data_IF_120595168776
#
_entry.id   IF_120595168776
#
_cell.length_a   1.000
_cell.length_b   1.000
_cell.length_c   1.000
_cell.angle_alpha   90.00
_cell.angle_beta   90.00
_cell.angle_gamma   90.00
#
_symmetry.space_group_name_H-M   'P 1'
#
loop_
_entity.id
_entity.type
_entity.pdbx_description
1 polymer ?
#
# COMPACT_ATOMS: atom_id res chain seq x y z
N UNK A 1 -23.88 -9.07 10.77
CA UNK A 1 -23.19 -10.13 12.10
C UNK A 1 -23.09 -11.27 11.63
N UNK A 2 -24.15 -12.45 11.30
CA UNK A 2 -24.24 -13.43 11.15
C UNK A 2 -23.31 -14.05 10.41
N UNK A 3 -23.11 -13.10 8.99
CA UNK A 3 -22.10 -13.53 7.74
C UNK A 3 -21.09 -13.45 8.15
N UNK A 4 -20.57 -12.54 9.16
CA UNK A 4 -19.31 -11.91 9.31
C UNK A 4 -18.58 -13.36 10.07
N UNK A 5 -19.44 -13.59 11.33
CA UNK A 5 -19.19 -14.78 11.80
C UNK A 5 -18.85 -16.16 11.45
N UNK A 6 -19.48 -16.23 9.77
CA UNK A 6 -19.54 -17.34 9.33
C UNK A 6 -18.93 -17.46 8.29
N UNK A 7 -17.67 -16.30 7.87
CA UNK A 7 -17.03 -16.12 6.87
C UNK A 7 -15.85 -16.10 7.95
N UNK A 8 -15.56 -15.95 8.88
CA UNK A 8 -14.49 -15.71 10.17
C UNK A 8 -13.99 -17.50 10.58
N UNK A 9 -15.50 -18.39 10.53
CA UNK A 9 -15.86 -19.55 10.53
C UNK A 9 -15.00 -20.08 9.56
N UNK A 10 -16.08 -20.19 8.46
CA UNK A 10 -14.62 -20.60 7.01
C UNK A 10 -12.57 -20.38 7.22
N UNK A 11 -12.67 -18.85 7.35
CA UNK A 11 -11.03 -18.62 7.14
C UNK A 11 -10.46 -19.06 8.29
N UNK A 12 -11.27 -19.50 9.72
CA UNK A 12 -10.02 -19.57 10.49
C UNK A 12 -10.52 -21.65 10.85
N UNK A 13 -11.21 -22.23 9.24
CA UNK A 13 -11.65 -23.56 9.96
C UNK A 13 -12.42 -24.37 10.63
N UNK A 14 -12.93 -23.46 11.24
CA UNK A 14 -13.80 -24.63 12.68
C UNK A 14 -15.35 -24.53 11.72
N UNK A 15 -15.22 -23.81 10.38
CA UNK A 15 -16.14 -24.26 9.53
C UNK A 15 -15.69 -24.84 7.92
N UNK A 16 -16.22 -26.39 7.65
CA UNK A 16 -15.58 -26.87 6.66
C UNK A 16 -16.96 -27.16 5.46
N UNK A 17 -15.93 -27.17 4.41
CA UNK A 17 -16.74 -27.96 3.09
C UNK A 17 -17.59 -26.93 2.51
N UNK A 18 -17.28 -25.55 2.90
CA UNK A 18 -17.75 -24.45 2.34
C UNK A 18 -17.05 -23.59 1.36
N UNK A 19 -17.69 -23.00 0.06
CA UNK A 19 -16.85 -22.22 -0.95
C UNK A 19 -16.73 -20.54 -0.10
N UNK A 20 -15.17 -21.13 0.15
CA UNK A 20 -14.47 -20.16 0.43
C UNK A 20 -15.25 -18.56 -0.24
N UNK A 21 -14.38 -18.24 -1.26
CA UNK A 21 -14.55 -17.55 -2.20
C UNK A 21 -16.01 -16.61 -2.17
N UNK A 22 -16.71 -17.78 -2.47
CA UNK A 22 -18.56 -16.77 -2.27
C UNK A 22 -18.78 -16.25 -0.84
N UNK A 23 -18.11 -16.81 0.45
CA UNK A 23 -18.81 -16.69 1.42
C UNK A 23 -17.86 -15.45 1.78
N UNK A 24 -16.65 -15.42 1.41
CA UNK A 24 -15.63 -13.80 1.21
C UNK A 24 -16.59 -12.88 0.57
N UNK A 25 -16.90 -12.93 -0.79
CA UNK A 25 -17.90 -12.57 -1.42
C UNK A 25 -18.93 -11.92 -0.56
N UNK A 26 -19.92 -12.07 -0.38
CA UNK A 26 -20.74 -12.20 0.36
C UNK A 26 -20.79 -11.01 1.72
N UNK A 27 -19.96 -11.97 2.44
CA UNK A 27 -19.41 -11.07 3.39
C UNK A 27 -19.12 -9.36 3.18
N UNK A 28 -18.02 -9.32 2.12
CA UNK A 28 -17.68 -7.93 1.57
C UNK A 28 -18.97 -6.97 1.37
N UNK A 29 -19.55 -7.89 0.32
CA UNK A 29 -21.01 -6.69 -0.19
C UNK A 29 -21.59 -6.55 0.99
N UNK A 30 -21.87 -7.63 2.51
CA UNK A 30 -22.54 -6.63 3.31
C UNK A 30 -22.33 -5.84 4.03
N UNK A 31 -20.60 -5.63 4.30
CA UNK A 31 -19.68 -5.02 5.14
C UNK A 31 -20.07 -3.33 4.71
N UNK A 32 -19.89 -3.15 3.05
CA UNK A 32 -19.91 -2.45 2.24
C UNK A 32 -20.88 -1.92 2.29
N UNK A 33 -21.84 -2.52 2.50
CA UNK A 33 -23.37 -1.75 2.70
C UNK A 33 -23.87 -1.00 3.74
N UNK A 34 -23.35 -1.20 4.79
CA UNK A 34 -23.60 -0.70 5.94
C UNK A 34 -22.90 0.73 5.71
N UNK A 35 -21.83 1.25 5.29
CA UNK A 35 -21.15 2.60 4.57
C UNK A 35 -21.29 2.92 3.23
N UNK A 36 -22.60 2.32 2.66
CA UNK A 36 -23.21 3.04 1.28
C UNK A 36 -22.04 2.70 -0.12
N UNK A 37 -21.14 1.80 0.26
CA UNK A 37 -20.43 1.41 -0.58
C UNK A 37 -20.45 0.40 -1.52
N UNK A 38 -19.60 0.01 -2.77
CA UNK A 38 -19.59 -0.97 -3.40
C UNK A 38 -18.34 -1.18 -3.52
N UNK A 39 -18.28 -2.54 -4.41
CA UNK A 39 -16.83 -3.11 -4.39
C UNK A 39 -16.24 -2.51 -5.72
N UNK A 40 -16.66 -1.34 -6.53
CA UNK A 40 -15.86 -0.67 -7.61
C UNK A 40 -15.36 0.52 -6.39
N UNK A 41 -15.85 1.07 -5.79
CA UNK A 41 -15.36 1.96 -5.14
C UNK A 41 -13.84 1.47 -4.00
N UNK A 42 -13.85 0.52 -3.91
CA UNK A 42 -12.36 -0.32 -3.45
C UNK A 42 -12.33 -0.49 -4.41
N UNK A 43 -12.10 -1.43 -5.84
CA UNK A 43 -11.34 -1.29 -6.86
C UNK A 43 -10.44 0.25 -7.38
N UNK A 44 -11.55 1.02 -7.33
CA UNK A 44 -10.98 2.63 -7.38
C UNK A 44 -10.02 3.50 -6.55
N UNK A 45 -9.97 2.52 -5.52
CA UNK A 45 -9.03 2.93 -4.30
C UNK A 45 -7.75 2.04 -5.00
N UNK A 46 -7.72 0.50 -4.97
CA UNK A 46 -6.50 -0.02 -5.53
C UNK A 46 -6.17 -0.58 -6.49
N UNK A 47 -6.52 0.55 -7.96
CA UNK A 47 -6.62 1.23 -9.20
C UNK A 47 -5.80 2.41 -8.99
N UNK A 48 -4.53 2.58 -8.66
CA UNK A 48 -3.99 3.76 -8.50
C UNK A 48 -2.96 3.55 -9.85
N UNK A 49 -3.31 4.69 -10.93
CA UNK A 49 -2.82 5.14 -12.17
C UNK A 49 -1.69 4.84 -12.08
N UNK A 50 -0.63 5.66 -11.35
CA UNK A 50 1.05 5.82 -10.97
C UNK A 50 1.18 3.90 -10.92
N UNK A 51 0.51 3.01 -10.70
CA UNK A 51 1.07 1.81 -10.32
C UNK A 51 0.42 0.77 -11.26
N UNK A 52 1.64 0.81 -12.28
CA UNK A 52 0.88 -0.45 -13.39
C UNK A 52 0.56 -1.65 -13.09
N UNK A 53 -0.40 -2.06 -13.42
CA UNK A 53 -1.05 -3.51 -13.80
C UNK A 53 -1.47 -3.90 -14.71
N UNK A 54 -1.74 -5.53 -14.74
CA UNK A 54 -2.35 -6.03 -15.97
C UNK A 54 -3.74 -5.63 -16.15
N UNK A 55 -4.08 -5.91 -17.59
CA UNK A 55 -5.76 -5.78 -17.68
C UNK A 55 -6.48 -6.55 -16.75
N UNK A 56 -6.20 -8.00 -15.84
CA UNK A 56 -7.06 -8.34 -14.86
C UNK A 56 -6.93 -7.99 -13.56
N UNK A 57 -6.13 -6.68 -13.16
CA UNK A 57 -6.09 -5.69 -11.91
C UNK A 57 -4.78 -6.31 -11.14
N UNK A 58 -3.89 -7.57 -11.96
CA UNK A 58 -2.79 -8.29 -11.23
C UNK A 58 -1.61 -7.10 -11.30
N UNK A 59 -0.26 -6.98 -10.08
CA UNK A 59 1.02 -6.61 -10.58
C UNK A 59 1.55 -6.97 -11.76
N UNK A 60 2.13 -6.35 -12.31
CA UNK A 60 3.13 -7.01 -13.56
C UNK A 60 4.36 -7.69 -12.87
N UNK A 61 5.02 -8.68 -13.47
CA UNK A 61 5.62 -9.16 -13.07
C UNK A 61 7.45 -8.80 -13.13
N UNK A 62 7.50 -7.76 -14.04
CA UNK A 62 8.61 -7.16 -14.33
C UNK A 62 8.78 -5.71 -13.68
N UNK A 63 9.66 -4.87 -13.29
CA UNK A 63 9.84 -3.70 -12.70
C UNK A 63 9.12 -2.96 -14.12
N UNK A 64 8.79 -1.96 -13.64
CA UNK A 64 7.79 -0.71 -14.15
C UNK A 64 8.22 0.47 -14.16
N UNK A 65 8.50 1.29 -14.74
CA UNK A 65 8.31 2.93 -14.16
C UNK A 65 7.26 3.16 -13.55
N UNK A 66 7.13 4.44 -12.62
CA UNK A 66 6.37 5.46 -11.88
C UNK A 66 5.59 6.01 -12.89
N UNK A 67 4.02 6.15 -13.07
CA UNK A 67 3.62 7.07 -14.39
C UNK A 67 3.58 8.54 -13.78
N UNK A 68 4.86 9.22 -14.18
CA UNK A 68 4.99 10.48 -13.81
C UNK A 68 4.29 11.14 -15.11
N UNK A 69 3.89 12.49 -14.52
CA UNK A 69 3.23 13.53 -16.29
C UNK A 69 4.34 13.69 -16.63
N UNK A 70 5.69 14.38 -16.26
CA UNK A 70 6.52 15.26 -16.23
C UNK A 70 8.30 14.85 -16.35
N UNK A 71 9.15 15.42 -16.33
CA UNK A 71 10.71 15.04 -15.88
C UNK A 71 10.74 14.54 -14.34
N UNK A 72 11.11 13.74 -13.87
CA UNK A 72 11.10 12.96 -12.85
C UNK A 72 12.25 13.07 -11.99
N UNK A 73 12.84 12.97 -11.09
CA UNK A 73 13.74 13.03 -9.92
C UNK A 73 14.06 11.69 -9.14
N UNK A 74 15.05 11.12 -9.34
CA UNK A 74 15.69 10.20 -8.51
C UNK A 74 15.91 10.20 -6.94
N UNK A 75 16.50 11.12 -6.57
CA UNK A 75 16.82 11.24 -5.24
C UNK A 75 16.39 13.22 -5.07
N UNK A 76 16.38 13.13 -3.37
CA UNK A 76 16.63 14.70 -2.98
C UNK A 76 17.86 14.54 -2.11
N UNK A 77 18.38 15.36 -2.78
CA UNK A 77 20.10 15.48 -2.24
C UNK A 77 20.20 16.50 -0.91
N UNK A 78 19.71 17.69 -0.97
CA UNK A 78 19.39 18.79 0.24
C UNK A 78 18.59 19.83 -0.53
N UNK A 79 18.81 20.55 0.62
CA UNK A 79 17.90 22.30 0.16
C UNK A 79 18.84 23.25 0.69
N UNK A 80 18.69 24.20 0.10
CA UNK A 80 20.06 25.32 0.37
C UNK A 80 18.98 26.56 0.61
N UNK A 81 19.12 27.36 1.23
CA UNK A 81 19.18 28.41 1.81
C UNK A 81 20.12 29.61 1.77
N UNK A 82 19.08 30.63 0.70
CA UNK A 82 20.36 32.22 0.77
C UNK A 82 19.72 32.50 2.11
N UNK A 83 20.37 33.06 2.84
CA UNK A 83 20.41 33.79 4.16
C UNK A 83 20.11 35.18 3.85
N UNK A 84 20.97 35.89 2.72
CA UNK A 84 20.21 37.22 2.60
C UNK A 84 19.16 37.51 1.72
N UNK A 85 18.78 36.69 0.72
CA UNK A 85 17.58 36.82 0.04
C UNK A 85 16.17 36.10 0.38
N UNK A 86 16.59 34.95 1.05
CA UNK A 86 15.05 34.27 1.52
C UNK A 86 15.21 32.91 0.68
N UNK A 87 15.77 33.02 -0.33
CA UNK A 87 15.85 31.59 -1.62
C UNK A 87 16.04 30.44 -1.02
N UNK A 88 15.14 29.69 -0.90
CA UNK A 88 15.34 27.89 -1.12
C UNK A 88 15.51 27.20 -2.63
N UNK A 89 16.89 27.16 -2.59
CA UNK A 89 17.18 26.04 -3.76
C UNK A 89 16.99 24.73 -3.63
N UNK A 90 16.16 23.58 -4.38
CA UNK A 90 16.28 22.23 -4.03
C UNK A 90 17.19 21.40 -4.62
N UNK A 91 17.94 20.75 -4.42
CA UNK A 91 18.97 20.10 -5.03
C UNK A 91 18.41 18.58 -5.43
N UNK A 92 18.12 18.26 -6.28
CA UNK A 92 17.54 16.75 -6.93
C UNK A 92 18.63 16.19 -7.50
N UNK A 93 18.75 14.92 -7.49
CA UNK A 93 19.34 14.22 -9.23
C UNK A 93 18.81 13.82 -9.67
N UNK A 94 18.02 14.71 -11.39
CA UNK A 94 17.58 13.87 -12.30
C UNK A 94 17.49 12.82 -12.93
N UNK A 95 16.66 12.08 -12.87
CA UNK A 95 16.24 10.39 -13.53
C UNK A 95 16.79 10.21 -14.73
N UNK A 96 18.32 10.38 -14.71
CA UNK A 96 18.44 9.12 -16.43
C UNK A 96 17.88 8.41 -17.16
N UNK A 97 16.95 7.76 -16.01
CA UNK A 97 16.23 6.74 -16.99
C UNK A 97 14.41 6.70 -16.27
N UNK A 98 13.87 6.36 -17.01
CA UNK A 98 12.31 6.37 -16.46
C UNK A 98 12.28 5.54 -15.68
N UNK A 99 12.48 4.55 -15.64
CA UNK A 99 12.67 3.65 -14.41
C UNK A 99 13.53 4.03 -13.16
N UNK A 100 14.06 4.49 -12.91
CA UNK A 100 14.76 5.27 -11.78
C UNK A 100 13.96 6.61 -11.10
N UNK A 101 12.89 7.37 -11.78
CA UNK A 101 12.08 8.37 -11.25
C UNK A 101 11.04 7.97 -10.18
N UNK A 102 11.19 8.62 -9.61
CA UNK A 102 10.45 8.64 -7.29
C UNK A 102 9.36 9.73 -7.47
N UNK A 103 9.73 10.59 -7.65
CA UNK A 103 8.92 11.98 -7.58
C UNK A 103 9.23 13.09 -8.73
N UNK A 104 8.30 14.13 -9.37
CA UNK A 104 8.39 14.94 -9.93
C UNK A 104 8.33 16.54 -8.92
N UNK A 105 8.51 17.42 -9.89
CA UNK A 105 8.19 19.02 -9.51
C UNK A 105 7.04 18.88 -8.39
N UNK A 106 6.04 18.81 -9.38
CA UNK A 106 4.20 18.39 -8.89
C UNK A 106 4.25 18.38 -7.45
N UNK A 107 4.92 17.05 -7.57
CA UNK A 107 5.16 15.84 -6.26
C UNK A 107 5.49 16.94 -4.73
N UNK A 108 6.56 17.61 -4.93
CA UNK A 108 7.48 18.84 -4.48
C UNK A 108 6.33 20.05 -3.52
N UNK A 109 5.59 20.36 -4.90
CA UNK A 109 5.15 21.52 -4.44
C UNK A 109 4.01 21.34 -4.13
N UNK A 110 3.35 20.19 -4.42
CA UNK A 110 1.94 19.70 -3.50
C UNK A 110 2.32 19.57 -1.73
N UNK A 111 3.20 18.98 -1.65
CA UNK A 111 3.92 18.78 -0.61
C UNK A 111 3.87 19.94 0.37
N UNK A 112 4.83 20.58 -0.16
CA UNK A 112 5.16 22.31 0.21
C UNK A 112 4.25 23.22 0.53
N UNK A 113 3.62 22.83 -0.63
CA UNK A 113 2.28 24.20 -0.57
C UNK A 113 1.10 23.67 0.82
N UNK A 114 0.87 22.74 0.87
CA UNK A 114 0.15 22.69 1.85
C UNK A 114 0.75 22.19 3.14
N UNK A 115 1.88 22.27 3.01
CA UNK A 115 2.71 22.26 4.47
C UNK A 115 3.12 20.86 5.22
N UNK A 116 3.11 20.02 4.05
CA UNK A 116 3.26 18.96 5.17
C UNK A 116 4.71 18.33 5.41
N UNK A 117 4.65 18.54 6.34
CA UNK A 117 5.91 18.49 7.42
C UNK A 117 6.46 16.87 7.71
N UNK A 118 5.34 16.14 8.09
CA UNK A 118 5.40 14.60 8.36
C UNK A 118 4.37 14.17 7.87
N UNK A 119 4.32 12.88 7.55
CA UNK A 119 3.52 11.39 7.60
C UNK A 119 2.93 10.86 8.23
N UNK A 120 1.95 10.57 9.15
CA UNK A 120 1.70 8.91 9.48
C UNK A 120 0.29 8.15 8.79
N UNK A 121 0.64 6.93 8.56
CA UNK A 121 -0.24 6.00 7.73
C UNK A 121 -0.58 4.93 8.57
N UNK A 122 -2.03 4.55 8.77
CA UNK A 122 -2.11 3.19 9.25
C UNK A 122 -3.44 2.56 8.25
N UNK A 123 -3.11 1.21 8.35
CA UNK A 123 -4.84 0.87 8.02
C UNK A 123 -5.24 -0.05 9.23
N UNK A 124 -6.00 0.09 10.08
CA UNK A 124 -6.54 0.19 11.18
C UNK A 124 -8.00 -0.99 11.32
N UNK A 125 -8.54 -2.04 11.88
CA UNK A 125 -9.93 -2.49 11.62
C UNK A 125 -11.13 -1.51 11.84
N UNK A 126 -11.89 -1.20 11.41
CA UNK A 126 -13.00 -0.19 11.32
C UNK A 126 -13.67 -0.45 12.74
N UNK A 127 -13.93 -1.66 12.96
CA UNK A 127 -14.61 -1.54 14.28
C UNK A 127 -13.64 -2.85 15.12
N UNK A 128 -13.06 -2.38 16.36
CA UNK A 128 -12.41 -3.59 17.20
C UNK A 128 -13.42 -4.52 17.79
N UNK A 129 -14.70 -4.61 17.43
CA UNK A 129 -15.02 -5.64 18.03
C UNK A 129 -15.02 -7.22 17.00
N UNK A 130 -14.65 -6.90 15.88
CA UNK A 130 -14.55 -7.77 14.44
C UNK A 130 -12.95 -8.30 14.42
N UNK A 131 -12.31 -9.28 14.94
CA UNK A 131 -11.10 -9.32 15.31
C UNK A 131 -10.52 -9.79 13.57
N UNK A 132 -11.60 -10.11 12.80
CA UNK A 132 -10.84 -10.24 11.33
C UNK A 132 -11.86 -9.76 10.39
N UNK A 133 -11.64 -8.39 10.22
CA UNK A 133 -12.51 -7.18 9.35
C UNK A 133 -11.76 -7.71 8.32
N UNK A 134 -12.86 -7.96 6.88
CA UNK A 134 -12.50 -7.67 5.86
C UNK A 134 -11.73 -6.86 4.92
N UNK A 135 -11.98 -5.47 6.04
CA UNK A 135 -11.68 -4.22 5.52
C UNK A 135 -10.82 -3.10 6.81
N UNK A 136 -10.11 -2.32 6.28
CA UNK A 136 -9.48 -1.51 7.03
C UNK A 136 -9.36 -0.21 6.25
N UNK A 137 -9.93 0.90 7.88
CA UNK A 137 -10.08 1.76 7.70
C UNK A 137 -8.96 2.54 7.64
N UNK A 138 -8.59 3.81 6.26
CA UNK A 138 -7.14 4.56 6.58
C UNK A 138 -7.40 5.34 6.95
N UNK A 139 -6.45 5.24 8.31
CA UNK A 139 -6.02 6.82 8.83
C UNK A 139 -4.60 7.32 8.77
N UNK A 140 -4.71 8.52 8.72
CA UNK A 140 -3.31 9.32 8.56
C UNK A 140 -3.57 10.80 9.19
N UNK A 141 -2.45 10.91 9.38
CA UNK A 141 -2.23 12.62 9.86
C UNK A 141 -0.60 13.28 9.23
N UNK A 142 -0.71 14.17 9.01
CA UNK A 142 -2.03 15.02 9.44
C UNK A 142 -2.87 15.07 8.07
N UNK A 143 -4.48 15.59 8.55
CA UNK A 143 -5.46 15.64 7.96
C UNK A 143 -5.27 16.03 6.51
N UNK A 144 -4.57 17.39 6.44
CA UNK A 144 -4.48 18.23 5.46
C UNK A 144 -3.27 17.06 3.93
N UNK A 145 -2.77 15.89 4.20
CA UNK A 145 -2.54 15.16 3.15
C UNK A 145 -3.82 14.41 2.55
N UNK A 146 -5.10 14.85 2.83
CA UNK A 146 -6.51 14.71 1.99
C UNK A 146 -6.01 15.56 0.78
N UNK A 147 -5.24 16.52 0.76
CA UNK A 147 -4.94 18.12 -0.53
C UNK A 147 -3.70 17.30 -1.24
N UNK A 148 -2.76 16.06 -0.84
CA UNK A 148 -1.81 15.63 -1.50
C UNK A 148 -1.88 14.45 -2.09
N UNK A 149 -3.07 13.95 -2.64
CA UNK A 149 -3.60 12.46 -2.66
C UNK A 149 -2.30 11.43 -3.51
N UNK A 150 -1.41 12.27 -4.19
CA UNK A 150 -0.56 11.21 -4.28
C UNK A 150 0.13 10.77 -3.51
N UNK A 151 0.80 11.51 -2.53
CA UNK A 151 1.63 11.05 -1.40
C UNK A 151 0.54 10.29 -0.75
N UNK A 152 -0.77 10.59 -0.47
CA UNK A 152 -1.54 9.85 0.50
C UNK A 152 -2.08 8.30 -0.39
N UNK A 153 -1.90 8.13 -1.51
CA UNK A 153 -2.20 6.88 -2.05
C UNK A 153 -0.82 6.21 -2.27
N UNK A 154 0.58 6.58 -2.28
CA UNK A 154 1.81 6.25 -2.04
C UNK A 154 1.67 5.61 -1.04
N UNK A 155 1.26 6.36 0.51
CA UNK A 155 1.22 5.97 1.56
C UNK A 155 0.22 4.28 1.64
N UNK A 156 -0.50 4.43 1.09
CA UNK A 156 -1.85 3.18 0.91
C UNK A 156 -1.26 2.03 0.36
N UNK A 157 -0.68 2.66 -0.93
CA UNK A 157 -0.21 1.20 -1.98
C UNK A 157 1.08 0.75 -1.24
N UNK A 158 1.75 1.82 -0.88
CA UNK A 158 3.23 0.92 0.01
C UNK A 158 3.03 0.01 1.33
N UNK A 159 2.00 0.23 1.89
CA UNK A 159 1.68 -0.45 3.42
C UNK A 159 1.04 -1.81 2.67
N UNK A 160 0.14 -1.40 1.36
CA UNK A 160 -0.38 -2.72 0.80
C UNK A 160 0.64 -3.44 0.83
N UNK A 161 1.42 -3.04 -0.10
CA UNK A 161 2.88 -4.17 -0.98
C UNK A 161 3.36 -5.09 0.38
N UNK A 162 3.78 -4.25 1.31
CA UNK A 162 4.35 -3.97 2.46
C UNK A 162 3.47 -5.48 2.80
N UNK A 163 2.32 -5.26 3.35
CA UNK A 163 1.41 -6.48 3.69
C UNK A 163 1.09 -8.01 2.72
N UNK A 164 1.21 -7.23 1.74
CA UNK A 164 1.57 -9.17 0.29
C UNK A 164 2.48 -9.54 0.61
N UNK A 165 3.70 -9.10 0.38
CA UNK A 165 5.00 -9.20 0.58
C UNK A 165 5.02 -10.35 1.91
N UNK A 166 4.45 -9.69 3.09
CA UNK A 166 4.65 -10.17 4.41
C UNK A 166 3.96 -11.59 4.84
N UNK A 167 2.58 -11.43 4.33
CA UNK A 167 1.63 -12.61 4.48
C UNK A 167 1.75 -13.39 3.12
N UNK A 168 2.40 -13.34 2.16
CA UNK A 168 2.80 -13.98 1.04
C UNK A 168 1.40 -14.16 0.19
N UNK A 169 0.50 -12.92 0.35
CA UNK A 169 -0.74 -13.26 -0.77
C UNK A 169 -1.02 -12.47 -1.48
N UNK A 170 -0.86 -11.51 -2.41
CA UNK A 170 -1.17 -10.79 -3.71
C UNK A 170 -2.59 -10.83 -4.03
N UNK A 171 -3.27 -9.47 -4.11
CA UNK A 171 -4.97 -9.34 -4.20
C UNK A 171 -4.49 -8.95 -5.48
N UNK A 172 -5.55 -9.09 -6.05
CA UNK A 172 -6.37 -8.30 -7.46
C UNK A 172 -6.77 -7.39 -6.98
N UNK A 173 -6.50 -6.05 -7.79
CA UNK A 173 -7.14 -5.00 -7.86
C UNK A 173 -8.79 -5.00 -8.07
N UNK A 174 -9.12 -5.89 -9.45
CA UNK A 174 -10.18 -6.04 -9.55
C UNK A 174 -11.49 -6.72 -9.01
N UNK A 175 -12.60 -6.61 -8.57
CA UNK A 175 -13.62 -7.27 -8.03
C UNK A 175 -13.53 -8.75 -8.59
N UNK A 176 -13.59 -9.43 -8.46
CA UNK A 176 -14.24 -10.64 -6.72
C UNK A 176 -12.65 -10.07 -5.96
N UNK A 177 -11.43 -9.10 -5.92
CA UNK A 177 -10.19 -8.92 -5.73
C UNK A 177 -9.79 -10.52 -5.47
N UNK A 178 -9.56 -11.52 -6.15
CA UNK A 178 -8.92 -12.62 -6.21
C UNK A 178 -7.80 -12.53 -5.47
N UNK A 179 -7.62 -13.94 -5.02
CA UNK A 179 -5.95 -13.65 -3.97
C UNK A 179 -5.51 -15.24 -5.12
N UNK A 180 -3.62 -14.67 -5.12
CA UNK A 180 -3.39 -15.34 -5.39
C UNK A 180 -1.62 -15.66 -4.48
N UNK A 181 -0.93 -16.91 -4.97
CA UNK A 181 0.42 -16.62 -4.15
C UNK A 181 0.98 -15.06 -4.70
N UNK A 182 1.65 -14.29 -3.88
CA UNK A 182 2.68 -13.10 -4.12
C UNK A 182 3.81 -13.74 -4.86
N UNK A 183 4.23 -15.21 -4.61
CA UNK A 183 5.78 -15.39 -5.10
C UNK A 183 5.28 -15.70 -6.82
N UNK A 184 3.88 -15.97 -7.36
CA UNK A 184 4.12 -15.77 -8.81
C UNK A 184 4.18 -14.74 -9.64
N UNK A 185 4.21 -13.67 -9.26
CA UNK A 185 4.76 -12.40 -10.05
C UNK A 185 5.23 -11.06 -9.18
N UNK A 186 4.47 -10.67 -8.02
CA UNK A 186 4.81 -9.74 -7.13
C UNK A 186 6.18 -10.01 -6.68
N UNK A 187 6.53 -10.68 -6.21
CA UNK A 187 8.20 -11.03 -5.67
C UNK A 187 9.00 -11.17 -6.59
N UNK A 188 8.36 -11.76 -8.21
CA UNK A 188 9.59 -11.66 -9.16
C UNK A 188 10.26 -10.45 -8.90
N UNK A 189 9.26 -9.35 -9.23
CA UNK A 189 10.38 -7.86 -9.21
C UNK A 189 11.78 -7.58 -8.04
N UNK A 190 11.73 -8.53 -7.25
CA UNK A 190 12.07 -8.40 -5.83
C UNK A 190 13.85 -9.49 -6.53
N UNK A 191 14.87 -9.09 -6.22
CA UNK A 191 16.38 -9.68 -6.74
C UNK A 191 16.22 -10.82 -5.40
N UNK A 192 17.30 -11.95 -6.25
CA UNK A 192 16.75 -13.26 -5.94
C UNK A 192 17.10 -13.37 -4.29
N UNK A 193 18.27 -12.65 -4.06
CA UNK A 193 18.64 -13.09 -2.63
C UNK A 193 17.52 -12.37 -1.30
N UNK A 194 16.88 -10.89 -2.02
CA UNK A 194 15.89 -10.68 -0.96
C UNK A 194 14.72 -11.47 -1.20
N UNK A 195 14.27 -12.25 -2.27
CA UNK A 195 12.83 -12.84 -2.30
C UNK A 195 13.29 -14.18 -1.66
N UNK A 196 14.38 -14.89 -1.64
CA UNK A 196 14.32 -15.95 -0.75
C UNK A 196 14.32 -15.80 1.26
N UNK A 197 15.13 -14.64 1.55
CA UNK A 197 14.96 -14.12 2.80
C UNK A 197 13.71 -13.92 3.13
N UNK A 198 12.60 -13.21 1.87
CA UNK A 198 11.55 -12.75 2.20
C UNK A 198 9.88 -14.03 2.24
N UNK A 199 10.67 -15.13 1.31
CA UNK A 199 10.25 -16.32 1.50
C UNK A 199 10.20 -16.62 2.51
N UNK A 200 11.06 -16.75 3.10
CA UNK A 200 11.46 -17.86 4.63
C UNK A 200 10.18 -17.40 5.40
N UNK A 201 10.03 -15.87 5.57
CA UNK A 201 8.86 -15.01 6.60
C UNK A 201 7.60 -15.83 6.28
N UNK A 202 6.97 -15.62 4.58
CA UNK A 202 5.86 -16.55 4.72
C UNK A 202 5.44 -18.12 4.59
N UNK A 203 6.92 -18.46 4.75
CA UNK A 203 6.79 -19.87 4.61
C UNK A 203 7.47 -20.67 6.06
N UNK A 204 7.77 -20.05 6.68
CA UNK A 204 7.79 -19.96 8.28
C UNK A 204 6.51 -20.33 8.97
N UNK A 205 5.74 -19.28 8.47
CA UNK A 205 4.10 -20.11 9.15
C UNK A 205 3.54 -20.97 8.37
N UNK A 206 3.93 -22.69 9.22
CA UNK A 206 2.52 -24.02 8.47
C UNK A 206 1.94 -23.80 9.20
N UNK A 207 0.52 -23.14 8.86
CA UNK A 207 -0.63 -22.93 9.34
C UNK A 207 -0.78 -21.74 8.74
N UNK A 208 -2.49 -21.51 8.79
CA UNK A 208 -3.46 -20.15 8.40
C UNK A 208 -2.84 -19.41 9.60
N UNK A 209 -2.10 -17.80 9.41
CA UNK A 209 -2.08 -17.11 9.73
C UNK A 209 -3.02 -16.90 10.76
N UNK A 210 -3.68 -17.15 11.91
CA UNK A 210 -4.37 -17.17 12.66
C UNK A 210 -4.67 -15.67 13.21
N UNK A 211 -3.63 -15.22 13.62
CA UNK A 211 -3.29 -14.10 14.44
C UNK A 211 -2.39 -12.92 14.30
N UNK A 212 -1.69 -13.02 13.03
CA UNK A 212 -0.75 -11.79 13.19
C UNK A 212 -1.65 -10.79 12.19
N UNK A 213 -1.57 -10.03 13.43
CA UNK A 213 -1.97 -8.43 12.76
C UNK A 213 -0.35 -7.76 11.94
N UNK A 214 -0.28 -7.99 11.27
CA UNK A 214 0.93 -7.21 10.32
C UNK A 214 0.54 -5.94 10.16
N UNK A 215 1.01 -4.88 11.16
CA UNK A 215 0.91 -3.53 11.60
C UNK A 215 2.06 -2.83 10.48
N UNK A 216 2.11 -2.43 9.68
CA UNK A 216 3.30 -1.68 9.54
C UNK A 216 2.83 -0.22 10.15
N UNK A 217 3.95 0.49 10.68
CA UNK A 217 3.95 1.70 10.92
C UNK A 217 5.14 2.50 9.54
N UNK A 218 4.66 2.79 8.96
CA UNK A 218 5.64 3.98 8.00
C UNK A 218 5.55 4.87 8.83
N UNK A 219 6.27 5.46 9.46
CA UNK A 219 6.62 6.78 9.92
C UNK A 219 8.36 6.90 9.23
N UNK A 220 8.25 8.50 8.71
CA UNK A 220 9.11 9.36 7.82
C UNK A 220 9.87 10.15 9.21
N UNK A 221 10.79 10.07 10.22
CA UNK A 221 11.32 10.82 10.66
C UNK A 221 12.67 10.88 9.84
N UNK A 222 12.84 12.43 9.80
CA UNK A 222 13.78 13.48 9.86
C UNK A 222 15.04 13.12 10.72
N UNK A 223 15.70 11.82 10.87
CA UNK A 223 16.72 11.66 11.92
C UNK A 223 18.20 10.86 10.85
N UNK A 224 18.77 12.11 10.27
CA UNK A 224 20.23 11.99 10.03
C UNK A 224 20.85 12.96 11.03
N UNK A 225 21.21 12.23 12.24
CA UNK A 225 22.28 12.94 12.91
C UNK A 225 23.56 13.06 11.80
N UNK A 226 24.21 14.30 11.08
CA UNK A 226 25.85 14.32 10.67
C UNK A 226 26.52 13.98 12.11
N UNK A 227 27.39 12.75 11.44
CA UNK A 227 28.62 13.11 12.55
C UNK A 227 29.90 13.91 12.38
N UNK A 228 29.98 15.60 12.99
CA UNK A 228 30.57 16.06 12.77
C UNK A 228 32.10 15.46 12.35
#
# INVERSE_FOLDING_TARGET
MYQYYFFEGIWKGWISDEDFDYERYCCMHLLLRDYQWTTYDVADLLRWPMIPRTHDGWYLSIKHELQLDQSGYAEVIGVTLNNDTGDIEFMFTEAKKTEHKLFDAMDVMDVLTNGITYACFTLDPPNAQYHSHPFNEMRYLPKRLVKVPNYLLTLLHTDYLLKMISTGVEICSLTPFEMRSSSENLMQRLPAHIREELQSIAMKHKGPLIDSIHRFWIQLESNIEYEQ
#
